data_IF_463169527598
#
_entry.id   IF_463169527598
#
_cell.length_a   1.000
_cell.length_b   1.000
_cell.length_c   1.000
_cell.angle_alpha   90.00
_cell.angle_beta   90.00
_cell.angle_gamma   90.00
#
_symmetry.space_group_name_H-M   'P 1'
#
loop_
_entity.id
_entity.type
_entity.pdbx_description
1 polymer ?
#
# COMPACT_ATOMS: atom_id res chain seq x y z
N UNK A 1 6.16 -27.50 -4.04
CA UNK A 1 5.95 -28.97 -5.06
C UNK A 1 4.71 -29.64 -3.90
N UNK A 2 3.73 -29.92 -4.13
CA UNK A 2 2.54 -30.87 -3.61
C UNK A 2 2.93 -32.27 -4.16
N UNK A 3 2.82 -33.05 -3.20
CA UNK A 3 3.23 -34.46 -3.70
C UNK A 3 1.50 -35.28 -3.61
N UNK A 4 0.87 -35.16 -4.48
CA UNK A 4 -0.76 -36.08 -4.22
C UNK A 4 -0.71 -37.20 -4.65
N UNK A 5 -1.05 -38.49 -4.23
CA UNK A 5 -1.07 -39.85 -4.78
C UNK A 5 -2.67 -39.18 -5.37
N UNK A 6 -2.96 -39.39 -6.84
CA UNK A 6 -3.78 -39.44 -7.89
C UNK A 6 -3.89 -40.35 -8.36
N UNK A 7 -5.06 -41.36 -7.65
CA UNK A 7 -5.70 -42.86 -8.11
C UNK A 7 -6.14 -41.83 -9.65
N UNK A 8 -5.97 -41.95 -10.89
CA UNK A 8 -6.68 -41.33 -12.26
C UNK A 8 -7.51 -42.10 -12.52
N UNK A 9 -8.69 -42.11 -12.52
CA UNK A 9 -9.47 -43.34 -13.50
C UNK A 9 -9.79 -42.07 -14.37
N UNK A 10 -9.34 -42.39 -15.99
CA UNK A 10 -10.24 -41.50 -16.82
C UNK A 10 -10.89 -42.46 -17.62
N UNK A 11 -12.30 -41.85 -17.07
CA UNK A 11 -13.82 -42.63 -17.76
C UNK A 11 -13.74 -42.00 -19.15
N UNK A 12 -13.46 -43.10 -20.02
CA UNK A 12 -13.39 -42.46 -21.23
C UNK A 12 -15.15 -42.24 -21.84
N UNK A 13 -15.98 -42.62 -21.58
CA UNK A 13 -17.20 -42.49 -21.91
C UNK A 13 -18.28 -40.98 -21.82
N UNK A 14 -17.49 -40.09 -21.21
CA UNK A 14 -17.70 -38.57 -21.19
C UNK A 14 -17.08 -37.48 -21.63
N UNK A 15 -17.31 -37.34 -22.80
CA UNK A 15 -16.73 -35.72 -23.85
C UNK A 15 -17.27 -34.76 -22.90
N UNK A 16 -16.21 -33.82 -22.36
CA UNK A 16 -16.21 -32.66 -22.14
C UNK A 16 -16.79 -32.32 -20.68
N UNK A 17 -16.58 -33.05 -19.47
CA UNK A 17 -16.58 -32.65 -18.33
C UNK A 17 -15.23 -33.13 -17.15
N UNK A 18 -14.89 -32.10 -17.18
CA UNK A 18 -13.85 -31.81 -16.15
C UNK A 18 -14.38 -32.21 -14.79
N UNK A 19 -13.88 -33.98 -14.83
CA UNK A 19 -14.05 -34.63 -13.43
C UNK A 19 -13.57 -33.99 -12.50
N UNK A 20 -13.68 -32.78 -11.66
CA UNK A 20 -12.81 -32.46 -10.45
C UNK A 20 -13.21 -33.66 -8.89
N UNK A 21 -12.01 -34.23 -8.64
CA UNK A 21 -11.57 -35.31 -8.12
C UNK A 21 -10.97 -34.41 -6.90
N UNK A 22 -11.91 -34.44 -5.45
CA UNK A 22 -11.24 -33.97 -4.46
C UNK A 22 -10.04 -35.13 -3.90
N UNK A 23 -8.63 -34.17 -3.67
CA UNK A 23 -7.54 -34.70 -3.56
C UNK A 23 -7.79 -35.31 -2.10
N UNK A 24 -7.44 -36.46 -1.95
CA UNK A 24 -7.79 -37.27 -0.55
C UNK A 24 -6.97 -37.17 0.21
N UNK A 25 -5.43 -37.09 -0.55
CA UNK A 25 -4.48 -36.94 0.98
C UNK A 25 -3.23 -36.15 -0.27
N UNK A 26 -3.05 -34.55 0.20
CA UNK A 26 -2.03 -33.01 -0.74
C UNK A 26 -0.91 -33.27 0.64
N UNK A 27 0.12 -33.60 0.60
CA UNK A 27 1.64 -33.35 1.40
C UNK A 27 1.42 -32.07 0.74
N UNK A 28 1.11 -30.67 1.12
CA UNK A 28 1.66 -29.70 0.71
C UNK A 28 2.09 -28.74 1.66
N UNK A 29 3.71 -28.47 0.97
CA UNK A 29 4.67 -27.30 1.80
C UNK A 29 3.92 -26.08 2.78
N UNK A 30 2.77 -25.69 1.97
CA UNK A 30 2.07 -24.74 2.57
C UNK A 30 0.34 -24.71 2.91
N UNK A 31 0.34 -24.91 3.87
CA UNK A 31 -1.62 -25.19 3.98
C UNK A 31 -2.55 -23.42 3.51
N UNK A 32 -2.82 -23.95 2.11
CA UNK A 32 -3.92 -22.71 1.90
C UNK A 32 -5.15 -22.59 2.47
N UNK A 33 -6.11 -21.50 2.49
CA UNK A 33 -7.29 -21.52 2.99
C UNK A 33 -8.06 -22.50 2.46
N UNK A 34 -7.84 -22.18 0.58
CA UNK A 34 -8.77 -22.95 -0.46
C UNK A 34 -8.84 -24.67 -0.04
N UNK A 35 -7.41 -24.84 -0.06
CA UNK A 35 -7.65 -26.18 0.18
C UNK A 35 -8.07 -26.78 1.57
N UNK A 36 -7.80 -25.76 2.55
CA UNK A 36 -8.52 -26.08 4.05
C UNK A 36 -10.06 -25.78 3.96
N UNK A 37 -10.64 -25.42 3.25
CA UNK A 37 -12.12 -25.21 3.12
C UNK A 37 -12.36 -25.79 1.85
N UNK A 38 -12.06 -27.04 1.40
CA UNK A 38 -12.31 -27.64 -0.21
C UNK A 38 -12.87 -27.26 -1.10
N UNK A 39 -12.39 -25.79 -1.05
CA UNK A 39 -12.93 -25.17 -2.26
C UNK A 39 -12.35 -25.12 -3.98
N UNK A 40 -12.74 -25.98 -4.09
CA UNK A 40 -12.68 -26.80 -5.48
C UNK A 40 -13.83 -26.74 -6.57
N UNK A 41 -13.12 -26.63 -7.83
CA UNK A 41 -13.87 -26.69 -9.24
C UNK A 41 -15.25 -25.68 -9.73
N UNK A 42 -15.85 -25.77 -8.98
CA UNK A 42 -17.16 -24.89 -8.53
C UNK A 42 -16.66 -23.46 -8.00
N UNK A 43 -15.99 -23.18 -7.25
CA UNK A 43 -15.67 -21.94 -6.24
C UNK A 43 -14.84 -21.41 -7.05
N UNK A 44 -14.02 -22.00 -8.22
CA UNK A 44 -12.81 -21.26 -8.95
C UNK A 44 -13.37 -19.78 -9.51
N UNK A 45 -14.20 -19.18 -9.37
CA UNK A 45 -15.52 -18.30 -9.86
C UNK A 45 -14.92 -17.09 -8.35
N UNK A 46 -15.55 -18.22 -7.66
CA UNK A 46 -15.63 -17.31 -6.25
C UNK A 46 -14.22 -16.96 -5.97
N UNK A 47 -13.78 -17.66 -5.88
CA UNK A 47 -11.91 -17.12 -5.40
C UNK A 47 -11.45 -16.16 -6.41
N UNK A 48 -11.61 -16.07 -7.67
CA UNK A 48 -11.57 -14.92 -8.97
C UNK A 48 -12.16 -13.89 -8.60
N UNK A 49 -13.27 -13.96 -8.15
CA UNK A 49 -14.11 -12.79 -7.60
C UNK A 49 -13.95 -12.13 -6.20
N UNK A 50 -12.83 -13.21 -5.34
CA UNK A 50 -12.11 -12.08 -4.19
C UNK A 50 -11.27 -11.45 -4.94
N UNK A 51 -10.83 -12.03 -5.54
CA UNK A 51 -8.98 -10.96 -5.76
C UNK A 51 -9.42 -9.48 -6.57
N UNK A 52 -10.36 -10.08 -7.71
CA UNK A 52 -11.27 -8.75 -7.76
C UNK A 52 -11.84 -7.91 -6.95
N UNK A 53 -12.52 -8.16 -5.50
CA UNK A 53 -12.56 -7.32 -4.71
C UNK A 53 -11.70 -6.72 -4.20
N UNK A 54 -10.87 -7.21 -3.84
CA UNK A 54 -9.32 -6.96 -2.80
C UNK A 54 -8.23 -5.83 -3.47
N UNK A 55 -8.46 -5.97 -4.90
CA UNK A 55 -8.42 -4.62 -6.31
C UNK A 55 -9.22 -3.51 -6.19
N UNK A 56 -10.38 -3.63 -5.61
CA UNK A 56 -11.34 -2.54 -5.93
C UNK A 56 -10.97 -1.99 -4.76
N UNK A 57 -10.58 -2.22 -3.78
CA UNK A 57 -10.46 -2.00 -2.21
C UNK A 57 -8.88 -1.30 -2.56
N UNK A 58 -8.04 -1.59 -2.75
CA UNK A 58 -6.39 -0.92 -2.97
C UNK A 58 -6.79 0.17 -3.64
N UNK A 59 -8.29 0.12 -5.38
CA UNK A 59 -8.16 1.09 -5.88
C UNK A 59 -8.68 2.68 -5.18
N UNK A 60 -9.93 2.02 -3.93
CA UNK A 60 -10.45 3.07 -3.70
C UNK A 60 -9.61 3.62 -2.19
N UNK A 61 -8.51 2.81 -1.84
CA UNK A 61 -7.55 3.13 -0.70
C UNK A 61 -6.83 4.26 -1.06
N UNK A 62 -6.09 3.94 -2.38
CA UNK A 62 -5.06 4.35 -2.73
C UNK A 62 -5.40 6.15 -3.25
N UNK A 63 -6.58 6.68 -4.18
CA UNK A 63 -7.69 8.01 -3.80
C UNK A 63 -7.65 8.07 -3.16
N UNK A 64 -8.52 7.55 -1.74
CA UNK A 64 -8.95 8.57 -0.49
C UNK A 64 -7.72 8.51 0.29
N UNK A 65 -6.75 8.16 0.49
CA UNK A 65 -5.96 8.46 1.20
C UNK A 65 -4.42 8.77 0.85
N UNK A 66 -5.01 9.96 -0.52
CA UNK A 66 -4.21 10.64 -1.35
C UNK A 66 -4.01 11.69 -0.62
N UNK A 67 -5.92 11.83 -0.89
CA UNK A 67 -6.26 13.30 -0.57
C UNK A 67 -6.62 13.57 0.84
N UNK A 68 -6.81 12.69 1.47
CA UNK A 68 -6.16 12.66 2.93
C UNK A 68 -5.02 12.83 3.54
N UNK A 69 -4.08 12.54 3.04
CA UNK A 69 -2.52 13.08 3.08
C UNK A 69 -2.22 14.16 2.82
N UNK A 70 -2.52 14.69 1.53
CA UNK A 70 -2.52 15.99 1.58
C UNK A 70 -3.01 16.79 2.44
N UNK A 71 -4.34 16.97 3.08
CA UNK A 71 -5.15 17.41 3.86
C UNK A 71 -4.58 17.38 5.49
N UNK A 72 -4.29 16.65 5.89
CA UNK A 72 -4.55 16.02 7.46
C UNK A 72 -2.54 15.71 7.46
N UNK A 73 -1.69 15.56 6.46
CA UNK A 73 -0.42 15.60 6.86
C UNK A 73 -0.02 13.85 6.53
N UNK A 74 1.49 13.64 5.92
CA UNK A 74 1.75 12.23 5.56
C UNK A 74 2.04 11.50 6.94
N UNK A 75 2.68 11.52 7.44
CA UNK A 75 3.08 11.16 8.97
C UNK A 75 1.69 10.38 9.67
N UNK A 76 0.29 11.23 9.73
CA UNK A 76 -0.48 11.13 10.64
C UNK A 76 -1.50 10.06 9.55
N UNK A 77 -1.66 10.47 8.39
CA UNK A 77 -2.10 9.50 7.29
C UNK A 77 -1.58 7.84 7.23
N UNK A 78 -0.04 7.78 7.51
CA UNK A 78 0.84 6.74 7.10
C UNK A 78 0.38 5.75 8.15
N UNK A 79 0.19 6.43 9.55
CA UNK A 79 0.22 5.68 10.78
C UNK A 79 -1.13 5.24 11.13
N UNK A 80 -2.09 6.00 10.60
CA UNK A 80 -3.89 5.23 10.07
C UNK A 80 -4.03 3.94 9.33
N UNK A 81 -3.14 4.27 8.22
CA UNK A 81 -2.82 2.99 7.06
C UNK A 81 -2.17 2.12 7.56
N UNK A 82 -0.83 2.12 8.48
CA UNK A 82 -0.80 1.07 9.37
C UNK A 82 -1.12 0.20 10.26
N UNK A 83 -2.04 1.55 10.53
CA UNK A 83 -2.50 0.48 12.66
C UNK A 83 -3.86 -0.53 11.77
N UNK A 84 -4.48 0.29 10.45
CA UNK A 84 -5.63 -0.52 9.77
C UNK A 84 -5.47 -1.95 9.21
N UNK A 85 -3.74 -1.74 8.62
CA UNK A 85 -3.03 -2.85 8.11
C UNK A 85 -2.89 -3.80 9.39
N UNK A 86 -2.39 -3.83 10.58
CA UNK A 86 -2.36 -4.44 11.26
C UNK A 86 -3.47 -5.02 11.82
N UNK A 87 -4.52 -4.60 12.02
CA UNK A 87 -5.98 -4.90 12.44
C UNK A 87 -6.60 -5.33 11.41
N UNK A 88 -6.17 -5.09 9.95
CA UNK A 88 -6.69 -6.03 8.70
C UNK A 88 -6.25 -7.30 8.89
N UNK A 89 -4.95 -7.49 8.83
CA UNK A 89 -3.95 -8.42 9.33
C UNK A 89 -4.69 -9.63 10.63
N UNK A 90 -5.11 -9.61 11.35
CA UNK A 90 -5.21 -10.00 12.70
C UNK A 90 -6.92 -10.41 12.10
N UNK A 91 -7.54 -9.53 11.59
CA UNK A 91 -8.60 -10.42 10.70
C UNK A 91 -9.32 -11.16 10.06
N UNK A 92 -7.64 -11.18 9.36
CA UNK A 92 -7.60 -12.20 8.25
C UNK A 92 -7.18 -13.56 8.87
N UNK A 93 -6.38 -13.49 9.85
CA UNK A 93 -6.21 -14.53 10.80
C UNK A 93 -7.27 -15.14 11.41
N UNK A 94 -8.48 -14.33 11.75
CA UNK A 94 -9.56 -15.07 12.81
C UNK A 94 -10.65 -15.33 11.35
N UNK A 95 -10.59 -15.51 10.22
CA UNK A 95 -11.53 -15.92 9.47
C UNK A 95 -11.26 -17.25 9.20
N UNK A 96 -13.07 -17.57 9.23
CA UNK A 96 -13.56 -18.82 9.25
C UNK A 96 -14.14 -19.17 7.99
N UNK A 97 -14.46 -18.25 7.10
CA UNK A 97 -15.24 -18.84 5.87
C UNK A 97 -14.88 -17.47 4.91
N UNK A 98 -14.72 -17.86 3.65
CA UNK A 98 -14.53 -17.28 2.45
C UNK A 98 -14.88 -15.90 2.07
N UNK A 99 -16.08 -15.76 2.70
CA UNK A 99 -16.47 -14.12 2.68
C UNK A 99 -16.10 -13.39 3.36
N UNK A 100 -16.02 -13.64 4.30
CA UNK A 100 -15.29 -12.89 5.60
C UNK A 100 -13.58 -12.48 5.03
N UNK A 101 -12.88 -13.94 4.97
CA UNK A 101 -11.89 -13.64 4.54
C UNK A 101 -11.45 -12.77 2.91
N UNK A 102 -12.35 -12.63 2.40
CA UNK A 102 -12.38 -11.44 1.25
C UNK A 102 -12.97 -10.20 1.55
N UNK A 103 -13.71 -9.82 2.65
CA UNK A 103 -13.89 -8.73 3.07
C UNK A 103 -12.86 -8.06 4.21
N UNK A 104 -12.27 -9.23 4.62
CA UNK A 104 -11.28 -8.54 5.42
C UNK A 104 -9.96 -8.45 4.98
N UNK A 105 -9.46 -9.08 3.75
CA UNK A 105 -8.54 -9.16 2.42
C UNK A 105 -8.58 -7.79 1.71
N UNK A 106 -10.08 -7.37 1.74
CA UNK A 106 -10.20 -6.12 0.84
C UNK A 106 -9.90 -5.12 2.17
N UNK A 107 -10.14 -5.32 2.90
CA UNK A 107 -10.19 -3.84 4.14
C UNK A 107 -8.67 -3.63 4.22
N UNK A 108 -7.71 -4.77 4.11
CA UNK A 108 -5.95 -4.81 4.46
C UNK A 108 -5.95 -4.07 2.81
N UNK A 109 -6.14 -4.24 1.73
CA UNK A 109 -5.77 -3.91 0.33
C UNK A 109 -6.11 -2.58 0.20
N UNK A 110 -7.22 -2.05 0.78
CA UNK A 110 -8.00 -0.89 0.96
C UNK A 110 -6.36 0.22 1.81
N UNK A 111 -6.30 -0.40 3.00
CA UNK A 111 -5.09 0.19 4.07
C UNK A 111 -3.65 0.57 2.87
N UNK A 112 -3.33 -0.53 2.34
CA UNK A 112 -2.09 -1.41 1.40
C UNK A 112 -1.99 0.20 0.75
N UNK A 113 -3.24 0.04 -0.09
CA UNK A 113 -3.63 1.23 -1.37
C UNK A 113 -3.08 2.54 -1.16
N UNK A 114 -3.60 2.84 0.22
CA UNK A 114 -3.56 3.87 0.81
C UNK A 114 -2.35 4.42 1.35
N UNK A 115 -1.36 3.42 2.17
CA UNK A 115 -0.01 3.51 2.09
C UNK A 115 0.81 3.80 1.07
N UNK A 116 0.78 2.79 0.31
CA UNK A 116 1.50 3.09 -0.97
C UNK A 116 1.65 4.46 -1.39
N UNK A 117 0.21 5.05 -1.79
CA UNK A 117 0.19 6.54 -2.75
C UNK A 117 0.90 7.48 -1.64
N UNK A 118 0.82 7.46 0.20
CA UNK A 118 1.46 8.44 1.07
C UNK A 118 3.10 8.16 0.98
N UNK A 119 3.33 7.08 0.96
CA UNK A 119 4.58 6.61 1.12
C UNK A 119 5.31 7.21 -0.03
N UNK A 120 5.18 7.13 -1.28
CA UNK A 120 5.70 7.36 -2.90
C UNK A 120 5.62 9.50 -2.21
N UNK A 121 4.49 9.74 -2.18
CA UNK A 121 4.45 10.76 -2.17
C UNK A 121 5.61 11.51 -0.75
N UNK A 122 5.99 11.06 0.42
CA UNK A 122 6.60 10.96 1.44
C UNK A 122 8.25 11.15 0.91
N UNK A 123 8.47 9.60 0.43
CA UNK A 123 9.66 9.65 -0.38
C UNK A 123 10.09 10.94 -1.28
N UNK A 124 9.33 11.12 -2.17
CA UNK A 124 9.42 12.50 -3.57
C UNK A 124 9.62 13.63 -2.61
N UNK A 125 8.95 13.87 -1.04
CA UNK A 125 9.31 15.26 -0.44
C UNK A 125 10.24 15.01 0.10
N UNK A 126 10.85 14.25 1.04
CA UNK A 126 11.59 13.84 2.01
C UNK A 126 13.10 13.99 1.63
N UNK A 127 13.42 12.77 0.24
CA UNK A 127 14.42 12.38 -0.05
C UNK A 127 15.20 13.32 -0.96
N UNK A 128 16.20 13.70 -1.26
CA UNK A 128 16.81 14.32 -2.34
C UNK A 128 17.19 13.54 -3.70
N UNK A 129 16.75 14.12 -5.19
CA UNK A 129 16.83 14.12 -6.13
C UNK A 129 17.66 13.01 -6.41
N UNK A 130 18.89 13.32 -5.79
CA UNK A 130 20.20 12.29 -6.26
C UNK A 130 20.06 10.64 -5.77
N UNK A 131 19.30 10.69 -4.87
CA UNK A 131 18.91 9.17 -3.97
C UNK A 131 17.28 8.59 -4.11
N UNK A 132 16.62 9.28 -4.77
CA UNK A 132 15.39 9.18 -5.18
C UNK A 132 15.14 7.80 -5.35
N UNK A 133 16.25 7.57 -6.19
CA UNK A 133 15.80 5.66 -7.48
C UNK A 133 15.99 4.84 -7.08
N UNK A 134 16.91 4.88 -6.04
CA UNK A 134 17.31 3.56 -5.35
C UNK A 134 16.67 2.93 -4.46
N UNK A 135 16.26 4.49 -3.39
CA UNK A 135 15.44 4.47 -2.17
C UNK A 135 14.12 3.78 -3.12
N UNK A 136 13.54 4.61 -4.01
CA UNK A 136 12.52 3.93 -4.10
C UNK A 136 12.06 2.34 -4.54
N UNK A 137 13.57 1.76 -5.54
CA UNK A 137 14.14 0.66 -6.01
C UNK A 137 13.72 -0.75 -4.48
N UNK A 138 14.68 0.02 -3.51
CA UNK A 138 14.87 -0.57 -2.62
C UNK A 138 13.28 -0.70 -2.01
N UNK A 139 12.76 0.11 -1.55
CA UNK A 139 11.17 -0.42 -1.05
C UNK A 139 10.19 -0.55 -1.92
N UNK A 140 10.49 -0.96 -2.97
CA UNK A 140 9.25 -1.47 -4.06
C UNK A 140 9.20 -2.70 -3.63
N UNK A 141 8.02 -3.35 -4.25
CA UNK A 141 7.46 -4.96 -3.41
C UNK A 141 8.70 -5.92 -4.39
N UNK A 142 9.57 -5.85 -5.37
CA UNK A 142 10.33 -6.88 -5.86
C UNK A 142 11.38 -7.36 -4.83
N UNK A 143 12.06 -6.42 -4.34
CA UNK A 143 13.10 -7.40 -3.57
C UNK A 143 12.33 -7.71 -1.98
N UNK A 144 10.93 -7.09 -1.27
CA UNK A 144 10.16 -7.57 -0.37
C UNK A 144 9.16 -8.95 -0.51
N UNK A 145 9.23 -9.29 -1.83
CA UNK A 145 9.44 -10.55 -2.24
C UNK A 145 9.86 -11.61 -1.10
N UNK A 146 11.36 -11.67 -1.33
CA UNK A 146 12.31 -12.58 -1.02
C UNK A 146 11.40 -13.02 0.64
N UNK A 147 11.89 -11.72 1.83
CA UNK A 147 11.10 -12.11 2.67
C UNK A 147 10.39 -12.51 2.95
N UNK A 148 9.05 -12.12 2.63
CA UNK A 148 7.32 -12.96 2.38
C UNK A 148 7.68 -14.24 2.21
N UNK A 149 8.42 -14.50 1.38
CA UNK A 149 8.67 -16.00 0.99
C UNK A 149 9.29 -16.86 1.92
N UNK A 150 10.45 -16.16 2.47
CA UNK A 150 11.00 -17.09 3.97
C UNK A 150 10.03 -16.89 5.05
N UNK A 151 9.10 -15.80 4.88
CA UNK A 151 8.20 -15.73 6.47
C UNK A 151 6.96 -17.01 5.69
N UNK A 152 6.55 -17.00 4.47
CA UNK A 152 5.88 -18.05 4.01
C UNK A 152 6.27 -19.57 4.22
N UNK A 153 7.43 -19.89 4.40
CA UNK A 153 8.28 -20.80 4.61
C UNK A 153 8.53 -20.90 5.65
N UNK A 154 8.75 -20.24 6.66
CA UNK A 154 8.70 -20.57 7.83
C UNK A 154 7.62 -20.81 8.41
N UNK A 155 6.36 -20.43 8.62
CA UNK A 155 4.84 -20.39 8.73
C UNK A 155 4.43 -21.35 8.75
N UNK A 156 4.13 -22.08 7.60
CA UNK A 156 3.69 -23.16 7.35
C UNK A 156 2.40 -23.43 6.88
N UNK A 157 1.35 -22.47 7.56
CA UNK A 157 0.08 -21.89 7.51
C UNK A 157 -0.40 -20.28 7.04
N UNK A 158 -0.92 -20.05 6.41
CA UNK A 158 -2.10 -18.98 5.95
C UNK A 158 -2.27 -18.38 7.57
N UNK A 159 -3.23 -18.77 8.41
CA UNK A 159 -3.27 -18.16 9.60
C UNK A 159 -2.18 -17.47 10.04
N UNK A 160 -1.08 -18.30 10.31
CA UNK A 160 0.64 -18.15 11.14
C UNK A 160 0.70 -17.08 10.40
N UNK A 161 0.88 -17.38 8.79
CA UNK A 161 1.63 -16.06 7.65
C UNK A 161 0.90 -14.55 8.40
N UNK A 162 -0.38 -14.50 8.37
CA UNK A 162 -1.57 -13.21 8.77
C UNK A 162 -1.34 -12.97 9.83
N UNK A 163 -1.13 -13.68 10.89
CA UNK A 163 -1.03 -13.33 12.54
C UNK A 163 1.07 -12.49 12.33
N UNK A 164 1.83 -13.23 11.60
CA UNK A 164 3.32 -12.96 11.14
C UNK A 164 3.04 -11.50 10.97
N UNK A 165 2.75 -11.29 9.48
CA UNK A 165 2.18 -9.94 8.80
C UNK A 165 1.98 -9.03 10.05
N UNK A 166 1.14 -9.47 10.65
CA UNK A 166 0.35 -7.94 11.81
C UNK A 166 1.41 -7.64 12.69
N UNK A 167 1.70 -8.92 13.03
CA UNK A 167 3.32 -8.31 14.25
C UNK A 167 4.25 -7.91 13.50
N UNK A 168 4.96 -8.01 12.38
CA UNK A 168 5.84 -7.03 11.19
C UNK A 168 5.60 -5.81 11.20
N UNK A 169 3.96 -5.45 11.23
CA UNK A 169 3.63 -4.08 11.04
C UNK A 169 3.52 -3.70 12.09
N UNK A 170 4.20 -3.92 13.73
CA UNK A 170 4.16 -2.85 15.12
C UNK A 170 5.51 -2.71 15.04
N UNK A 171 6.61 -2.65 14.69
CA UNK A 171 8.04 -2.17 15.02
C UNK A 171 8.27 -1.02 13.23
N UNK A 172 7.57 -1.22 12.56
CA UNK A 172 7.07 -0.09 11.34
C UNK A 172 6.20 0.82 11.57
N UNK A 173 4.85 0.64 12.93
CA UNK A 173 4.15 1.70 13.73
C UNK A 173 5.00 2.39 14.20
N UNK A 174 5.68 1.53 15.05
CA UNK A 174 6.69 2.26 16.63
C UNK A 174 7.96 3.14 16.00
N UNK A 175 8.16 2.39 14.79
CA UNK A 175 9.60 3.37 14.53
C UNK A 175 9.03 4.75 13.39
N UNK A 176 7.67 4.61 13.06
CA UNK A 176 6.85 5.64 12.21
C UNK A 176 6.24 6.67 13.72
N UNK A 177 5.80 6.28 14.49
CA UNK A 177 5.47 6.94 15.60
C UNK A 177 6.92 7.73 16.42
N UNK A 178 7.78 7.62 16.61
CA UNK A 178 8.92 7.75 17.36
C UNK A 178 9.87 8.41 16.17
N UNK A 179 10.47 8.06 15.09
CA UNK A 179 11.60 8.67 14.43
C UNK A 179 11.40 9.74 12.96
N UNK A 180 9.50 9.50 12.74
CA UNK A 180 9.48 10.13 11.80
C UNK A 180 8.56 11.28 11.82
N UNK A 181 9.51 12.38 11.63
CA UNK A 181 8.68 13.95 11.26
C UNK A 181 7.90 14.08 10.78
N UNK A 182 6.35 15.33 10.10
CA UNK A 182 5.79 15.29 9.30
C UNK A 182 6.74 16.21 8.16
N UNK A 183 6.74 15.98 6.93
CA UNK A 183 7.30 16.46 5.60
C UNK A 183 7.11 17.97 5.86
N UNK A 184 8.63 18.55 6.22
CA UNK A 184 8.92 19.74 5.63
C UNK A 184 7.85 20.72 4.69
N UNK A 185 7.63 20.06 3.57
CA UNK A 185 6.85 20.92 2.20
C UNK A 185 5.50 21.07 3.36
N UNK A 186 5.11 19.88 2.92
CA UNK A 186 3.58 20.06 3.89
C UNK A 186 3.07 20.98 4.88
N UNK A 187 4.15 21.03 5.81
CA UNK A 187 4.38 22.32 7.15
C UNK A 187 4.41 23.49 6.45
N UNK A 188 5.18 23.69 5.52
CA UNK A 188 5.06 25.08 5.03
C UNK A 188 3.83 25.52 4.05
N UNK A 189 3.25 24.65 3.82
CA UNK A 189 1.65 24.50 2.82
C UNK A 189 1.02 25.15 3.90
N UNK A 190 1.33 23.99 5.32
CA UNK A 190 0.10 24.57 6.46
C UNK A 190 0.51 26.12 7.15
N UNK A 191 1.30 26.54 6.50
CA UNK A 191 1.76 27.91 7.51
C UNK A 191 2.73 27.24 8.59
N UNK A 192 2.91 26.57 8.69
CA UNK A 192 3.52 26.16 9.99
C UNK A 192 5.42 26.45 10.04
N UNK A 193 5.95 27.44 9.27
CA UNK A 193 6.80 27.89 9.03
C UNK A 193 7.76 27.33 9.82
N UNK A 194 7.94 28.05 11.19
CA UNK A 194 8.59 27.67 12.16
C UNK A 194 9.19 26.09 12.75
N UNK A 195 7.61 25.89 12.84
CA UNK A 195 8.37 24.23 12.90
C UNK A 195 9.20 23.41 11.64
N UNK A 196 8.41 23.58 10.23
CA UNK A 196 9.43 23.33 8.77
C UNK A 196 11.32 23.63 9.06
N UNK A 197 11.26 24.87 9.39
CA UNK A 197 12.32 25.13 9.76
C UNK A 197 13.67 24.65 11.03
N UNK A 198 12.59 24.16 12.15
CA UNK A 198 13.38 23.28 13.12
C UNK A 198 14.05 21.51 12.43
N UNK A 199 12.72 21.18 11.48
CA UNK A 199 13.02 20.14 11.13
C UNK A 199 14.24 19.92 10.19
N UNK A 200 14.21 21.25 9.12
CA UNK A 200 15.33 21.12 8.46
C UNK A 200 16.77 21.34 9.13
N UNK A 201 16.25 22.24 10.06
CA UNK A 201 17.76 22.78 11.02
C UNK A 201 18.59 20.98 11.40
N UNK A 202 17.46 20.32 11.66
CA UNK A 202 17.81 18.23 12.41
C UNK A 202 18.45 18.12 10.98
N UNK A 203 18.02 18.13 10.00
CA UNK A 203 18.37 16.84 8.89
C UNK A 203 19.66 17.66 8.18
N UNK A 204 19.44 18.55 8.29
CA UNK A 204 21.14 19.42 7.63
C UNK A 204 22.49 19.53 8.65
N UNK A 205 21.84 19.67 9.99
CA UNK A 205 22.73 20.47 10.96
C UNK A 205 22.78 21.78 10.53
N UNK A 206 23.62 22.32 12.03
CA UNK A 206 23.23 23.32 12.56
C UNK A 206 24.72 24.32 11.64
N UNK A 207 25.47 23.89 10.67
CA UNK A 207 26.58 23.91 10.39
C UNK A 207 25.88 24.48 8.95
N UNK A 208 24.96 24.47 8.13
CA UNK A 208 24.37 24.86 7.12
C UNK A 208 23.33 25.62 7.35
N UNK A 209 22.95 26.53 8.06
CA UNK A 209 21.66 27.69 8.55
C UNK A 209 21.27 28.54 7.36
N UNK A 210 22.20 29.21 6.65
CA UNK A 210 22.17 29.59 5.96
C UNK A 210 21.64 29.29 4.75
N UNK A 211 21.90 28.45 4.46
CA UNK A 211 21.31 27.45 3.03
C UNK A 211 20.10 26.58 3.59
N UNK A 212 19.78 26.00 5.02
CA UNK A 212 18.40 25.96 5.05
C UNK A 212 17.59 27.42 5.17
N UNK A 213 18.23 28.30 5.39
CA UNK A 213 17.62 29.51 5.35
C UNK A 213 17.07 30.12 3.87
N UNK A 214 17.92 30.21 3.33
CA UNK A 214 17.33 30.37 1.54
C UNK A 214 16.83 29.45 1.35
N UNK A 215 17.09 28.56 1.48
CA UNK A 215 16.17 26.96 0.40
C UNK A 215 14.53 27.14 1.59
N UNK A 216 14.40 27.39 2.42
CA UNK A 216 13.28 27.68 3.24
C UNK A 216 12.37 29.19 2.66
N UNK A 217 13.54 30.34 2.47
CA UNK A 217 12.62 31.05 1.74
C UNK A 217 12.45 31.16 0.78
N UNK A 218 13.06 30.66 -0.66
CA UNK A 218 12.47 29.87 -1.53
C UNK A 218 11.39 29.44 -1.44
N UNK A 219 11.00 28.20 -0.64
CA UNK A 219 10.07 27.51 -0.55
C UNK A 219 8.67 28.16 -0.29
N UNK A 220 8.67 28.78 0.71
CA UNK A 220 8.00 30.02 1.41
C UNK A 220 7.10 30.45 0.12
N UNK A 221 8.27 31.39 -0.50
CA UNK A 221 7.97 32.35 -1.95
C UNK A 221 7.46 31.65 -2.37
N UNK A 222 7.58 30.67 -2.90
CA UNK A 222 7.03 29.61 -4.00
C UNK A 222 5.41 29.84 -3.79
N UNK A 223 5.60 28.91 -2.45
CA UNK A 223 3.68 28.49 -1.84
C UNK A 223 2.74 29.57 -1.82
N UNK A 224 3.10 30.93 -1.23
CA UNK A 224 2.82 32.04 -1.64
C UNK A 224 2.31 32.52 -2.35
N UNK A 225 3.24 32.36 -3.71
CA UNK A 225 2.72 32.65 -5.02
C UNK A 225 1.55 31.99 -5.46
N UNK A 226 1.68 30.67 -5.19
CA UNK A 226 0.82 29.19 -5.76
C UNK A 226 -0.41 29.44 -5.01
N UNK A 227 -0.47 30.05 -3.55
CA UNK A 227 -1.84 30.53 -3.10
C UNK A 227 -2.24 32.06 -3.38
N UNK A 228 -1.87 32.56 -3.69
CA UNK A 228 -1.83 34.26 -4.85
C UNK A 228 -2.55 33.64 -5.85
N UNK A 229 -1.62 32.33 -6.45
CA UNK A 229 -2.94 32.00 -8.14
C UNK A 229 -3.86 31.13 -7.49
N UNK A 230 -3.91 30.49 -6.25
CA UNK A 230 -5.68 29.75 -6.44
C UNK A 230 -6.54 30.53 -6.04
N UNK A 231 -6.35 31.59 -5.14
CA UNK A 231 -7.04 32.51 -4.53
C UNK A 231 -7.56 33.69 -5.61
N UNK A 232 -6.88 33.67 -6.61
CA UNK A 232 -7.16 34.56 -7.62
C UNK A 232 -8.36 34.16 -8.46
N UNK A 233 -8.20 32.25 -8.44
CA UNK A 233 -9.09 31.85 -9.25
C UNK A 233 -10.15 30.82 -8.29
N UNK A 234 -10.52 31.16 -7.25
CA UNK A 234 -11.35 30.45 -6.44
C UNK A 234 -11.17 28.89 -6.60
N UNK A 235 -10.31 28.33 -7.24
CA UNK A 235 -9.87 26.91 -7.52
C UNK A 235 -9.49 25.82 -6.32
N UNK A 236 -10.51 25.23 -5.84
CA UNK A 236 -10.95 23.54 -5.07
C UNK A 236 -10.49 22.58 -6.11
N UNK A 237 -8.92 21.97 -5.95
CA UNK A 237 -8.39 21.43 -6.58
C UNK A 237 -8.68 20.24 -6.09
N UNK A 238 -9.47 18.93 -6.82
CA UNK A 238 -10.13 17.98 -6.70
C UNK A 238 -10.05 16.95 -7.89
N UNK A 239 -10.25 15.44 -7.79
CA UNK A 239 -9.88 14.40 -8.66
C UNK A 239 -10.11 14.82 -10.27
N UNK A 240 -11.40 15.19 -10.18
CA UNK A 240 -11.58 15.48 -11.26
C UNK A 240 -10.63 16.85 -12.02
N UNK A 241 -10.25 17.35 -11.20
CA UNK A 241 -9.60 18.45 -12.10
C UNK A 241 -8.05 17.90 -13.24
N UNK A 242 -7.52 16.55 -12.56
CA UNK A 242 -6.61 15.53 -13.27
C UNK A 242 -6.91 15.85 -14.62
N UNK A 243 -8.30 15.56 -15.07
CA UNK A 243 -8.89 15.03 -16.43
C UNK A 243 -9.48 16.69 -17.08
N UNK A 244 -9.30 17.39 -16.81
CA UNK A 244 -9.61 18.60 -17.56
C UNK A 244 -9.00 19.47 -18.03
N UNK A 245 -7.93 19.49 -18.31
CA UNK A 245 -6.71 19.64 -19.36
C UNK A 245 -6.22 18.58 -20.13
N UNK A 246 -6.17 18.43 -21.36
CA UNK A 246 -5.68 17.54 -21.85
C UNK A 246 -4.57 17.26 -22.05
N UNK A 247 -3.94 18.21 -21.38
CA UNK A 247 -2.33 17.54 -21.07
C UNK A 247 -1.78 17.29 -19.78
N UNK A 248 -2.91 17.18 -18.97
CA UNK A 248 -2.43 16.64 -17.64
C UNK A 248 -3.28 15.42 -17.75
N UNK A 249 -4.52 15.46 -18.72
CA UNK A 249 -4.90 13.92 -19.28
C UNK A 249 -4.34 12.91 -19.53
N UNK A 250 -3.40 13.38 -20.96
CA UNK A 250 -2.51 12.61 -21.01
C UNK A 250 -1.61 12.13 -20.42
N UNK A 251 -0.83 13.15 -19.68
CA UNK A 251 -0.02 12.57 -18.75
C UNK A 251 -0.50 11.51 -17.37
N UNK A 252 -1.33 11.80 -17.19
CA UNK A 252 -2.24 11.20 -16.33
C UNK A 252 -2.39 9.41 -16.66
N UNK A 253 -3.03 9.54 -18.04
CA UNK A 253 -3.66 8.36 -18.97
C UNK A 253 -2.35 7.39 -18.95
N UNK A 254 -0.96 8.22 -19.92
CA UNK A 254 0.51 7.64 -19.51
C UNK A 254 1.25 7.15 -18.67
N UNK A 255 0.70 7.81 -17.49
CA UNK A 255 1.53 7.34 -16.26
C UNK A 255 0.72 5.63 -15.82
N UNK A 256 -0.78 6.23 -15.87
CA UNK A 256 -1.66 4.75 -15.72
C UNK A 256 -1.31 3.67 -16.33
N UNK A 257 -0.30 3.65 -17.39
CA UNK A 257 -0.40 2.19 -18.11
C UNK A 257 0.75 2.16 -18.22
N UNK A 258 1.92 2.94 -18.08
CA UNK A 258 3.66 2.57 -17.80
C UNK A 258 3.96 1.89 -15.92
#
# INVERSE_FOLDING_TARGET
>A
LASCERNVVFDSSLEEKEVCLEPLHCSVQFDHNILKWNYFCGSAKTIKNSISMQMIGVLIGSAMFGQISDSFGRRKSMLVTMAGMAIGWILVAKSYDLTLFTVSRTAVGFFTGGSISVLNVFIMENIPKKHRMWINMAITWSPNMLPLAAMAWATGDWRSLALLNAIVCVPGLLFCFLCIHESPRWLIHCGKIAEAQEIMRREFGSSKEETVNDTLHKAVRNEYEMMLRADSQKRRYSFCHLFYTPKLAITTIVLAFS
#
